data_IF_480613642348
#
_entry.id   IF_480613642348
#
_cell.length_a   1.000
_cell.length_b   1.000
_cell.length_c   1.000
_cell.angle_alpha   90.00
_cell.angle_beta   90.00
_cell.angle_gamma   90.00
#
_symmetry.space_group_name_H-M   'P 1'
#
loop_
_entity.id
_entity.type
_entity.pdbx_description
1 polymer ?
#
# COMPACT_ATOMS: atom_id res chain seq x y z
N UNK A 1 -7.87 5.32 -5.94
CA UNK A 1 -7.83 6.51 -4.55
C UNK A 1 -6.17 7.34 -5.29
N UNK A 2 -5.87 8.40 -4.86
CA UNK A 2 -4.48 8.95 -5.21
C UNK A 2 -3.11 8.31 -4.77
N UNK A 3 -3.43 8.03 -3.33
CA UNK A 3 -2.15 7.54 -2.30
C UNK A 3 -1.98 6.23 -3.17
N UNK A 4 -2.49 5.01 -3.56
CA UNK A 4 -2.46 4.12 -3.74
C UNK A 4 -1.18 4.03 -4.66
N UNK A 5 -2.01 5.16 -5.93
CA UNK A 5 -0.87 5.26 -6.76
C UNK A 5 0.91 5.73 -6.62
N UNK A 6 0.91 6.45 -5.77
CA UNK A 6 1.86 6.79 -4.71
C UNK A 6 2.75 5.73 -4.10
N UNK A 7 1.91 4.77 -3.80
CA UNK A 7 2.46 3.66 -3.08
C UNK A 7 3.37 2.75 -4.46
N UNK A 8 2.35 2.53 -5.54
CA UNK A 8 3.25 1.48 -6.98
C UNK A 8 3.97 1.92 -7.08
N UNK A 9 3.94 3.86 -7.10
CA UNK A 9 5.52 4.19 -8.10
C UNK A 9 6.84 4.29 -7.19
N UNK A 10 5.98 4.02 -5.39
CA UNK A 10 7.38 4.12 -4.84
C UNK A 10 7.86 2.51 -4.53
N UNK A 11 7.07 1.13 -4.89
CA UNK A 11 7.22 0.45 -4.76
C UNK A 11 8.36 -0.27 -5.75
N UNK A 12 8.31 0.74 -6.84
CA UNK A 12 9.43 0.58 -8.24
C UNK A 12 10.84 1.03 -7.32
N UNK A 13 10.83 1.20 -6.93
CA UNK A 13 12.81 1.77 -6.22
C UNK A 13 12.39 1.73 -4.37
N UNK A 14 11.48 1.06 -4.06
CA UNK A 14 11.43 0.45 -2.66
C UNK A 14 10.93 -1.35 -2.30
N UNK A 15 11.62 -1.65 -1.63
CA UNK A 15 11.18 -2.81 -0.91
C UNK A 15 10.01 -2.64 0.17
N UNK A 16 9.40 -1.71 0.16
CA UNK A 16 8.60 -1.84 1.59
C UNK A 16 7.90 0.05 1.17
N UNK A 17 6.77 0.39 1.40
CA UNK A 17 6.02 1.48 1.60
C UNK A 17 4.95 1.36 2.65
N UNK A 18 5.40 2.00 3.42
CA UNK A 18 4.38 2.50 5.27
C UNK A 18 3.49 3.40 4.95
N UNK A 19 2.04 3.05 4.89
CA UNK A 19 0.70 4.00 5.05
C UNK A 19 0.70 4.14 6.56
N UNK A 20 1.01 5.26 7.28
CA UNK A 20 0.31 5.78 8.61
C UNK A 20 -1.00 5.18 8.49
N UNK A 21 -0.75 4.43 9.94
CA UNK A 21 -2.01 4.50 10.64
C UNK A 21 -2.62 2.78 9.96
N UNK A 22 -2.07 2.61 9.02
CA UNK A 22 -2.94 2.05 8.18
C UNK A 22 -2.21 0.27 8.07
N UNK A 23 -0.79 0.51 7.08
CA UNK A 23 0.28 -0.64 7.25
C UNK A 23 1.04 -0.43 6.28
N UNK A 24 1.65 -1.64 6.03
CA UNK A 24 3.14 -1.19 5.12
C UNK A 24 2.65 -2.62 3.93
N UNK A 25 3.29 -1.92 2.76
CA UNK A 25 2.91 -3.24 1.46
C UNK A 25 4.40 -3.27 1.19
N UNK A 26 4.27 -4.65 0.85
CA UNK A 26 5.98 -4.79 1.42
C UNK A 26 5.92 -5.81 -0.61
N UNK A 27 7.08 -5.70 -1.18
CA UNK A 27 7.40 -6.22 -2.19
C UNK A 27 8.13 -7.54 -1.71
N UNK A 28 7.63 -8.91 -2.17
CA UNK A 28 8.24 -9.84 -2.16
C UNK A 28 8.57 -10.63 -3.46
N UNK A 29 9.70 -11.51 -3.38
CA UNK A 29 10.35 -11.75 -4.40
C UNK A 29 9.68 -13.81 -4.18
N UNK A 30 9.37 -14.15 -5.56
CA UNK A 30 9.51 -15.64 -5.09
C UNK A 30 10.00 -16.26 -6.35
N UNK A 31 10.98 -17.21 -6.09
CA UNK A 31 11.64 -18.07 -6.59
C UNK A 31 11.59 -19.11 -7.97
N UNK A 32 11.80 -19.14 -8.56
CA UNK A 32 11.63 -19.96 -9.76
C UNK A 32 11.47 -21.63 -9.35
N UNK A 33 10.13 -21.82 -9.80
CA UNK A 33 9.66 -23.60 -9.27
C UNK A 33 9.42 -24.20 -10.66
N UNK A 34 9.06 -25.68 -10.18
CA UNK A 34 8.16 -26.44 -11.38
C UNK A 34 7.39 -27.38 -10.40
N UNK A 35 6.25 -27.00 -10.83
CA UNK A 35 5.00 -27.82 -10.50
C UNK A 35 4.08 -28.43 -11.68
N UNK A 36 3.95 -29.78 -11.60
CA UNK A 36 3.04 -30.36 -12.41
C UNK A 36 3.58 -30.66 -13.74
N UNK A 37 5.49 -30.62 -13.95
CA UNK A 37 5.91 -30.74 -15.13
C UNK A 37 5.77 -29.13 -15.72
N UNK A 38 5.37 -27.78 -15.38
CA UNK A 38 5.51 -26.60 -15.50
C UNK A 38 6.60 -25.80 -15.01
N UNK A 39 7.33 -25.07 -15.44
CA UNK A 39 8.18 -24.29 -15.74
C UNK A 39 7.53 -23.00 -15.05
N UNK A 40 7.66 -22.42 -13.67
CA UNK A 40 7.24 -21.18 -13.19
C UNK A 40 8.42 -20.13 -13.35
N UNK A 41 8.55 -19.47 -13.57
CA UNK A 41 9.68 -18.56 -13.49
C UNK A 41 9.80 -17.23 -12.11
N UNK A 42 11.31 -17.05 -12.01
CA UNK A 42 10.93 -15.53 -10.61
C UNK A 42 10.25 -14.80 -11.15
N UNK A 43 9.38 -14.17 -10.08
CA UNK A 43 8.50 -13.46 -10.07
C UNK A 43 8.32 -12.49 -8.43
N UNK A 44 7.79 -11.66 -8.83
CA UNK A 44 7.61 -10.39 -7.21
C UNK A 44 6.06 -10.68 -7.02
N UNK A 45 5.87 -10.11 -5.88
CA UNK A 45 4.33 -10.00 -5.69
C UNK A 45 3.69 -9.27 -4.48
N UNK A 46 3.16 -8.50 -4.01
CA UNK A 46 2.95 -7.54 -2.87
C UNK A 46 2.33 -8.19 -1.75
N UNK A 47 2.69 -8.12 -0.77
CA UNK A 47 1.98 -8.51 0.09
C UNK A 47 1.86 -6.74 1.45
N UNK A 48 0.55 -7.44 1.99
CA UNK A 48 0.64 -6.22 3.08
C UNK A 48 0.53 -6.92 4.10
N UNK A 49 1.17 -5.62 5.32
CA UNK A 49 1.35 -5.99 6.71
C UNK A 49 1.20 -4.93 7.46
N UNK A 50 -0.36 -5.37 8.26
CA UNK A 50 -0.83 -4.90 8.69
C UNK A 50 -0.16 -3.64 10.35
N UNK A 51 0.86 -4.69 10.70
CA UNK A 51 1.36 -4.49 11.95
C UNK A 51 2.71 -3.41 11.96
N UNK A 52 2.75 -3.01 10.44
CA UNK A 52 4.08 -2.04 10.01
C UNK A 52 3.30 -1.14 9.72
N UNK A 53 3.29 -0.14 10.46
CA UNK A 53 2.25 0.83 10.61
C UNK A 53 2.69 2.51 10.97
N UNK A 54 3.88 2.43 11.42
CA UNK A 54 4.69 3.58 12.21
C UNK A 54 5.55 4.29 10.99
N UNK A 55 4.67 5.82 10.86
CA UNK A 55 5.12 6.77 9.46
C UNK A 55 6.83 7.05 9.65
N UNK A 56 7.56 6.08 8.89
CA UNK A 56 8.61 6.19 8.41
C UNK A 56 9.24 8.17 7.57
N UNK A 57 8.48 8.17 7.12
CA UNK A 57 8.09 9.64 6.28
C UNK A 57 8.51 9.28 4.92
N UNK A 58 8.27 8.08 4.46
CA UNK A 58 8.78 7.64 2.65
C UNK A 58 7.63 8.46 1.87
N UNK A 59 6.21 7.85 2.31
CA UNK A 59 5.31 8.55 1.86
C UNK A 59 4.64 9.62 1.42
N UNK A 60 4.64 10.46 2.75
CA UNK A 60 4.17 11.89 3.14
C UNK A 60 5.33 12.60 2.35
N UNK A 61 6.53 12.66 2.51
CA UNK A 61 7.23 13.47 2.11
C UNK A 61 7.54 13.10 -0.03
N UNK A 62 7.26 12.04 -0.34
CA UNK A 62 7.08 11.87 -1.71
C UNK A 62 5.41 12.67 -2.08
N UNK A 63 4.91 12.02 -1.38
CA UNK A 63 3.46 13.33 -1.38
C UNK A 63 3.52 14.79 -1.75
N UNK A 64 4.14 15.19 -0.99
CA UNK A 64 4.57 16.64 -0.36
C UNK A 64 5.46 17.25 -1.79
N UNK A 65 6.53 16.17 -2.56
CA UNK A 65 7.17 17.19 -3.46
C UNK A 65 6.17 17.22 -4.46
N UNK A 66 5.20 15.54 -4.91
CA UNK A 66 4.68 15.95 -6.15
C UNK A 66 3.79 16.51 -6.16
N UNK A 67 2.94 17.22 -4.85
CA UNK A 67 1.80 17.36 -4.97
C UNK A 67 2.53 19.51 -4.52
N UNK A 68 3.42 19.44 -4.21
CA UNK A 68 3.73 20.90 -4.17
C UNK A 68 3.15 21.35 -2.50
N UNK A 69 3.43 20.39 -1.96
CA UNK A 69 1.92 20.50 -0.47
C UNK A 69 3.52 20.65 0.74
N UNK A 70 2.93 20.79 2.04
CA UNK A 70 3.49 20.68 3.13
C UNK A 70 3.62 18.95 3.50
N UNK A 71 4.39 18.89 4.28
CA UNK A 71 4.59 17.69 4.54
C UNK A 71 3.51 16.89 5.71
N UNK A 72 3.25 18.49 6.48
CA UNK A 72 2.33 18.07 7.39
C UNK A 72 0.83 18.08 6.40
N UNK A 73 0.60 19.09 5.42
CA UNK A 73 -0.61 18.69 4.53
C UNK A 73 -0.61 16.91 3.85
N UNK A 74 0.27 16.70 3.44
CA UNK A 74 0.85 15.26 2.72
C UNK A 74 0.03 14.88 4.09
N UNK A 75 0.72 14.29 5.18
CA UNK A 75 0.08 13.28 6.55
C UNK A 75 -1.24 13.16 6.47
N UNK A 76 -2.53 14.58 6.41
CA UNK A 76 -3.30 15.00 6.43
C UNK A 76 -4.06 14.47 5.67
N UNK A 77 -4.12 14.19 4.53
CA UNK A 77 -3.94 13.96 3.10
C UNK A 77 -4.53 12.40 3.25
N UNK A 78 -2.70 11.74 3.41
CA UNK A 78 -3.36 10.28 3.86
C UNK A 78 -3.86 9.50 5.00
N UNK A 79 -4.05 10.55 6.02
CA UNK A 79 -4.96 10.13 6.64
C UNK A 79 -6.43 10.26 6.14
N UNK A 80 -6.95 11.16 5.61
CA UNK A 80 -8.29 11.11 5.33
C UNK A 80 -8.56 10.59 4.07
N UNK A 81 -7.60 10.03 3.37
CA UNK A 81 -7.77 8.87 2.39
C UNK A 81 -7.94 7.73 2.78
N UNK A 82 -7.21 7.21 4.21
CA UNK A 82 -7.04 5.80 4.52
C UNK A 82 -8.37 5.73 5.54
N UNK A 83 -8.74 7.03 5.93
CA UNK A 83 -10.00 6.95 6.75
C UNK A 83 -11.19 6.51 6.06
N UNK A 84 -11.84 7.34 4.41
CA UNK A 84 -12.43 6.81 4.00
C UNK A 84 -12.43 5.49 3.23
N UNK A 85 -11.04 4.95 3.11
CA UNK A 85 -10.80 3.60 2.39
C UNK A 85 -11.44 2.58 3.52
N UNK A 86 -11.11 2.79 4.61
CA UNK A 86 -11.93 1.87 5.53
C UNK A 86 -13.12 2.25 5.92
N UNK A 87 -13.82 3.06 5.61
CA UNK A 87 -15.25 3.24 5.97
C UNK A 87 -16.35 2.70 4.87
N UNK A 88 -15.53 2.71 3.64
CA UNK A 88 -15.92 1.50 2.81
C UNK A 88 -16.03 0.33 2.54
N UNK A 89 -14.98 -0.34 2.87
CA UNK A 89 -14.75 -1.61 3.63
C UNK A 89 -15.44 -1.84 4.42
N UNK A 90 -15.85 -1.18 5.64
CA UNK A 90 -16.82 -1.67 6.29
C UNK A 90 -18.09 -1.75 5.86
N UNK A 91 -18.78 -0.55 4.86
CA UNK A 91 -19.79 -0.95 4.42
C UNK A 91 -20.03 -2.08 3.71
N UNK A 92 -18.92 -2.12 2.54
CA UNK A 92 -18.65 -3.42 1.52
C UNK A 92 -18.94 -4.61 2.42
N UNK A 93 -18.04 -4.89 3.57
CA UNK A 93 -18.68 -6.30 4.72
C UNK A 93 -19.60 -6.06 5.23
N UNK A 94 -20.67 -4.73 5.12
CA UNK A 94 -21.65 -4.94 5.98
C UNK A 94 -22.69 -5.93 5.07
N UNK A 95 -22.32 -5.25 4.06
CA UNK A 95 -23.19 -5.54 2.61
C UNK A 95 -22.72 -7.10 2.22
N UNK A 96 -21.86 -7.82 1.97
CA UNK A 96 -21.40 -9.14 1.90
C UNK A 96 -22.58 -10.39 3.01
N UNK A 97 -22.24 -9.41 3.98
CA UNK A 97 -22.88 -10.48 5.26
C UNK A 97 -24.33 -10.52 5.10
N UNK A 98 -25.13 -9.48 4.41
CA UNK A 98 -26.29 -10.17 4.10
C UNK A 98 -27.15 -10.28 3.17
N UNK A 99 -25.76 -10.45 2.27
CA UNK A 99 -26.34 -11.21 1.27
C UNK A 99 -26.16 -12.77 1.55
#
# INVERSE_FOLDING_TARGET
>A
MGIFKDVAKLLHSNDCVIVPNFGAFVLKSKSAYIQKNEFYPPSKYVSFNAMLKDNDGLLAKHISIEKKISYKKSLKLISKEITFFKESLSKDLIIDTKS
#
